data_IF_299003269630
#
_entry.id   IF_299003269630
#
_cell.length_a   1.000
_cell.length_b   1.000
_cell.length_c   1.000
_cell.angle_alpha   90.00
_cell.angle_beta   90.00
_cell.angle_gamma   90.00
#
_symmetry.space_group_name_H-M   'P 1'
#
loop_
_entity.id
_entity.type
_entity.pdbx_description
1 polymer ?
#
# COMPACT_ATOMS: atom_id res chain seq x y z
N UNK A 1 22.83 12.04 -23.25
CA UNK A 1 21.39 11.28 -22.60
C UNK A 1 21.03 11.62 -21.51
N UNK A 2 19.70 11.63 -21.30
CA UNK A 2 18.94 12.86 -20.70
C UNK A 2 19.00 12.28 -18.99
N UNK A 3 19.42 12.99 -18.25
CA UNK A 3 19.93 12.74 -16.71
C UNK A 3 18.19 12.05 -16.35
N UNK A 4 18.89 11.64 -15.05
CA UNK A 4 17.59 10.70 -14.66
C UNK A 4 16.86 11.65 -13.74
N UNK A 5 15.80 12.12 -13.72
CA UNK A 5 15.26 13.16 -13.27
C UNK A 5 15.43 12.49 -11.85
N UNK A 6 15.10 13.41 -10.30
CA UNK A 6 14.49 13.56 -9.54
C UNK A 6 12.69 13.54 -9.83
N UNK A 7 11.88 12.51 -8.53
CA UNK A 7 10.83 12.69 -9.09
C UNK A 7 10.36 13.80 -8.48
N UNK A 8 9.95 14.40 -8.82
CA UNK A 8 9.10 16.15 -8.55
C UNK A 8 7.81 15.42 -7.35
N UNK A 9 8.47 15.92 -5.96
CA UNK A 9 7.81 15.87 -4.57
C UNK A 9 6.67 16.30 -4.49
N UNK A 10 6.04 17.18 -6.19
CA UNK A 10 4.63 17.79 -5.44
C UNK A 10 3.57 16.65 -6.65
N UNK A 11 4.33 15.80 -7.15
CA UNK A 11 3.61 14.85 -8.18
C UNK A 11 3.37 13.46 -8.10
N UNK A 12 2.90 13.10 -7.97
CA UNK A 12 2.30 11.49 -7.53
C UNK A 12 2.94 10.67 -8.27
N UNK A 13 4.19 10.13 -8.15
CA UNK A 13 4.54 9.04 -9.33
C UNK A 13 4.05 7.38 -8.91
N UNK A 14 3.87 6.70 -10.26
CA UNK A 14 3.01 5.56 -9.82
C UNK A 14 4.13 4.46 -9.28
N UNK A 15 5.19 4.43 -9.55
CA UNK A 15 6.17 3.41 -9.33
C UNK A 15 7.18 3.93 -8.76
N UNK A 16 7.34 4.63 -7.61
CA UNK A 16 8.19 5.45 -6.82
C UNK A 16 7.71 5.91 -5.73
N UNK A 17 9.04 6.06 -4.95
CA UNK A 17 8.67 7.02 -3.36
C UNK A 17 7.85 5.86 -2.35
N UNK A 18 7.81 4.47 -2.76
CA UNK A 18 7.60 4.01 -1.74
C UNK A 18 8.40 3.40 -0.23
N UNK A 19 9.22 4.00 0.07
CA UNK A 19 10.04 4.42 1.11
C UNK A 19 10.43 6.11 1.64
N UNK A 20 10.69 6.25 2.21
CA UNK A 20 11.09 7.84 3.18
C UNK A 20 12.75 7.61 3.04
N UNK A 21 12.72 8.76 1.65
CA UNK A 21 14.61 8.55 1.18
C UNK A 21 14.72 9.70 0.50
N UNK A 22 15.83 10.74 0.73
CA UNK A 22 16.30 11.95 0.02
C UNK A 22 14.69 12.84 -0.20
N UNK A 23 14.52 12.59 -1.60
CA UNK A 23 13.76 13.47 -2.55
C UNK A 23 12.32 13.06 -2.30
N UNK A 24 12.13 12.35 -1.89
CA UNK A 24 10.86 11.49 -1.38
C UNK A 24 9.37 11.59 -0.43
N UNK A 25 10.04 12.65 0.45
CA UNK A 25 9.27 13.11 1.41
C UNK A 25 7.81 13.50 1.15
N UNK A 26 7.90 14.88 0.68
CA UNK A 26 6.62 14.67 0.06
C UNK A 26 5.13 13.82 -0.39
N UNK A 27 6.50 12.91 -1.89
CA UNK A 27 5.35 11.88 -2.51
C UNK A 27 5.53 10.86 -1.36
N UNK A 28 6.20 10.36 -0.61
CA UNK A 28 5.70 9.68 0.47
C UNK A 28 4.91 9.61 1.44
N UNK A 29 5.05 10.76 1.84
CA UNK A 29 3.62 11.48 2.68
C UNK A 29 2.50 11.12 1.85
N UNK A 30 2.21 12.25 0.74
CA UNK A 30 1.45 12.15 -0.44
C UNK A 30 0.74 10.10 -0.19
N UNK A 31 1.59 9.38 -0.49
CA UNK A 31 1.11 8.23 -0.43
C UNK A 31 0.78 7.47 0.68
N UNK A 32 1.06 8.21 2.09
CA UNK A 32 0.40 7.62 3.49
C UNK A 32 -0.88 8.34 3.54
N UNK A 33 -0.91 9.56 2.74
CA UNK A 33 -1.98 10.12 2.72
C UNK A 33 -3.67 9.25 1.96
N UNK A 34 -2.87 9.28 0.98
CA UNK A 34 -3.67 8.36 0.00
C UNK A 34 -4.55 6.57 0.34
N UNK A 35 -3.43 5.76 1.10
CA UNK A 35 -3.65 4.72 1.46
C UNK A 35 -4.25 4.88 2.72
N UNK A 36 -4.11 5.85 3.28
CA UNK A 36 -5.47 5.83 5.04
C UNK A 36 -6.93 6.40 4.31
N UNK A 37 -6.29 7.34 3.12
CA UNK A 37 -7.89 8.26 2.80
C UNK A 37 -8.76 6.82 2.29
N UNK A 38 -10.01 7.68 1.70
CA UNK A 38 -11.47 7.14 1.68
C UNK A 38 -11.16 6.78 -0.02
N UNK A 39 -10.12 6.50 -0.54
CA UNK A 39 -9.93 5.85 -1.68
C UNK A 39 -8.98 4.67 -1.58
N UNK A 40 -8.51 4.47 -0.49
CA UNK A 40 -7.66 3.36 -0.34
C UNK A 40 -8.66 2.84 0.85
N UNK A 41 -7.62 2.49 1.81
CA UNK A 41 -8.20 1.65 3.25
C UNK A 41 -8.98 2.30 4.21
N UNK A 42 -9.24 3.38 4.36
CA UNK A 42 -10.11 4.45 4.51
C UNK A 42 -10.53 4.13 6.04
N UNK A 43 -9.17 4.24 7.06
CA UNK A 43 -8.97 4.28 8.34
C UNK A 43 -9.33 5.27 8.66
N UNK A 44 -10.08 5.00 10.41
CA UNK A 44 -10.63 5.98 11.07
C UNK A 44 -9.78 6.52 11.78
N UNK A 45 -9.74 8.22 12.25
CA UNK A 45 -8.83 9.05 12.78
C UNK A 45 -7.59 8.80 12.52
N UNK A 46 -7.18 8.28 11.21
CA UNK A 46 -5.42 8.36 10.63
C UNK A 46 -5.56 9.68 9.14
N UNK A 47 -4.47 10.53 9.22
CA UNK A 47 -4.92 11.45 8.67
C UNK A 47 -3.87 11.95 8.74
N UNK A 48 -3.56 13.48 7.78
CA UNK A 48 -2.09 14.13 7.00
C UNK A 48 -1.48 14.33 8.53
N UNK A 49 -2.32 14.60 9.94
CA UNK A 49 -1.24 15.16 11.19
C UNK A 49 -0.83 13.90 11.93
N UNK A 50 -1.65 12.79 11.34
CA UNK A 50 -1.01 11.17 12.05
C UNK A 50 0.24 11.02 11.71
N UNK A 51 0.34 11.16 10.18
CA UNK A 51 1.51 11.07 9.54
C UNK A 51 3.01 12.02 9.88
N UNK A 52 2.14 13.04 10.11
CA UNK A 52 3.33 13.82 10.37
C UNK A 52 3.96 13.49 11.62
N UNK A 53 3.39 13.35 12.75
CA UNK A 53 3.80 13.05 14.39
C UNK A 53 4.39 11.71 13.94
N UNK A 54 4.37 10.67 13.34
CA UNK A 54 5.18 9.80 13.13
C UNK A 54 6.42 9.89 12.07
N UNK A 55 6.34 10.73 11.10
CA UNK A 55 7.47 11.01 10.54
C UNK A 55 8.59 12.04 10.70
N UNK A 56 8.03 12.52 12.46
CA UNK A 56 8.57 13.50 12.70
C UNK A 56 9.58 12.77 14.10
N UNK A 57 9.00 11.55 14.60
CA UNK A 57 9.16 10.56 15.27
C UNK A 57 10.15 9.55 14.68
N UNK A 58 10.58 9.46 13.56
CA UNK A 58 11.33 8.58 13.14
C UNK A 58 10.68 7.26 13.46
N UNK A 59 9.47 7.19 13.29
CA UNK A 59 8.79 5.63 13.17
C UNK A 59 8.48 5.27 11.68
N UNK A 60 8.75 5.78 10.79
CA UNK A 60 8.44 5.37 9.17
C UNK A 60 9.51 5.64 8.09
N UNK A 61 10.39 4.56 7.75
CA UNK A 61 10.97 4.25 6.79
C UNK A 61 10.93 3.94 5.22
N UNK A 62 9.50 2.79 5.63
CA UNK A 62 8.78 2.21 4.79
C UNK A 62 7.29 2.19 4.80
N UNK A 63 6.37 2.09 3.83
CA UNK A 63 5.03 2.53 3.57
C UNK A 63 4.49 1.91 4.84
N UNK A 64 5.01 0.66 4.95
CA UNK A 64 3.74 -0.42 6.27
C UNK A 64 4.36 -0.49 7.58
N UNK A 65 5.72 0.37 7.74
CA UNK A 65 6.65 0.25 8.96
C UNK A 65 4.95 0.74 10.29
N UNK A 66 4.18 1.37 9.45
CA UNK A 66 3.10 1.75 11.00
C UNK A 66 2.49 0.28 11.33
N UNK A 67 2.41 -0.82 10.91
CA UNK A 67 1.89 -1.74 11.01
C UNK A 67 2.68 -2.44 12.27
N UNK A 68 3.73 -2.65 12.53
CA UNK A 68 4.67 -2.56 13.79
C UNK A 68 4.61 -1.96 14.91
N UNK A 69 3.80 -0.87 14.70
CA UNK A 69 3.46 -0.10 16.35
C UNK A 69 2.14 -0.39 17.03
N UNK A 70 2.69 -0.23 18.28
CA UNK A 70 1.62 -0.55 19.24
C UNK A 70 1.81 0.11 19.98
N UNK A 71 0.76 0.25 21.05
CA UNK A 71 0.33 1.47 21.88
C UNK A 71 1.53 2.14 22.75
N UNK A 72 2.84 1.02 22.85
CA UNK A 72 4.11 1.98 23.75
C UNK A 72 4.81 2.84 22.82
N UNK A 73 4.82 2.21 21.66
CA UNK A 73 5.46 2.77 20.58
C UNK A 73 5.10 4.13 20.06
N UNK A 74 3.49 4.40 20.37
CA UNK A 74 3.00 5.16 19.78
C UNK A 74 3.02 6.12 20.71
N UNK A 75 2.53 6.02 21.83
CA UNK A 75 2.71 6.82 23.10
C UNK A 75 3.91 7.46 23.51
N UNK A 76 5.23 6.92 22.80
CA UNK A 76 6.71 7.92 22.74
C UNK A 76 6.64 9.19 22.33
N UNK A 77 5.31 9.11 21.24
CA UNK A 77 5.52 10.60 20.47
C UNK A 77 4.66 11.75 21.01
N UNK A 78 5.21 13.15 20.66
CA UNK A 78 4.55 13.94 21.61
C UNK A 78 3.07 14.06 20.97
N UNK A 79 2.18 14.42 21.88
CA UNK A 79 0.53 14.29 21.98
C UNK A 79 0.22 13.24 21.53
N UNK A 80 0.59 12.59 21.54
CA UNK A 80 -0.31 10.89 21.92
C UNK A 80 0.01 10.09 22.94
N UNK A 81 -1.38 10.32 23.72
CA UNK A 81 -1.14 9.72 24.95
C UNK A 81 -2.03 8.14 25.16
N UNK A 82 -2.26 7.29 25.93
CA UNK A 82 -2.81 6.29 25.93
C UNK A 82 -4.50 6.20 25.57
N UNK A 83 -5.47 7.08 25.49
CA UNK A 83 -6.41 7.01 24.38
C UNK A 83 -5.60 6.75 23.14
N UNK A 84 -5.32 7.93 22.54
CA UNK A 84 -5.11 8.06 20.96
C UNK A 84 -4.57 7.08 20.64
N UNK A 85 -3.48 6.72 21.26
CA UNK A 85 -2.40 5.57 21.00
C UNK A 85 -2.98 4.16 20.85
N UNK A 86 -4.50 4.32 21.64
CA UNK A 86 -5.56 3.01 21.45
C UNK A 86 -6.18 3.32 20.15
N UNK A 87 -6.96 3.94 19.91
CA UNK A 87 -7.55 4.27 18.52
C UNK A 87 -6.72 4.28 17.51
N UNK A 88 -5.47 4.47 17.89
CA UNK A 88 -4.27 4.29 16.25
C UNK A 88 -4.10 2.88 16.11
N UNK A 89 -3.75 1.80 17.02
CA UNK A 89 -3.68 0.82 17.07
C UNK A 89 -5.01 0.03 16.76
N UNK A 90 -5.93 0.11 17.09
CA UNK A 90 -7.03 0.01 16.13
C UNK A 90 -7.44 0.22 15.03
N UNK A 91 -7.05 1.70 14.84
CA UNK A 91 -7.39 1.84 13.33
C UNK A 91 -5.96 1.14 12.36
N UNK A 92 -4.97 0.62 12.98
CA UNK A 92 -3.80 -0.09 12.18
C UNK A 92 -4.54 -1.57 12.21
N UNK A 93 -5.19 -1.91 12.96
CA UNK A 93 -5.95 -3.71 13.10
C UNK A 93 -6.64 -3.86 11.95
N UNK A 94 -7.61 -2.58 11.98
CA UNK A 94 -8.62 -2.32 10.96
C UNK A 94 -8.17 -2.75 9.58
N UNK A 95 -6.72 -2.00 9.31
CA UNK A 95 -6.06 -1.94 8.02
C UNK A 95 -5.85 -3.75 7.72
N UNK A 96 -5.47 -4.54 8.55
CA UNK A 96 -4.71 -6.23 8.19
C UNK A 96 -6.43 -6.78 8.02
N UNK A 97 -7.51 -6.57 7.71
CA UNK A 97 -8.58 -6.89 7.93
C UNK A 97 -9.24 -6.64 6.26
N UNK A 98 -8.52 -5.45 6.12
CA UNK A 98 -9.37 -4.26 4.39
C UNK A 98 -8.56 -6.03 3.31
N UNK A 99 -9.91 -6.21 2.66
CA UNK A 99 -9.93 -6.44 1.25
C UNK A 99 -8.66 -6.43 0.41
N UNK A 100 -7.99 -7.73 -0.50
CA UNK A 100 -7.18 -7.25 -1.59
C UNK A 100 -7.22 -6.09 -2.45
N UNK A 101 -8.84 -6.11 -2.29
CA UNK A 101 -8.89 -4.81 -3.71
C UNK A 101 -9.18 -3.64 -3.19
N UNK A 102 -9.40 -3.06 -1.41
CA UNK A 102 -8.83 -1.77 -0.96
C UNK A 102 -7.52 -2.22 -0.86
N UNK A 103 -6.79 -3.06 -0.56
CA UNK A 103 -5.19 -2.71 -0.49
C UNK A 103 -4.31 -2.13 -1.98
N UNK A 104 -5.24 -2.89 -3.02
CA UNK A 104 -4.68 -2.88 -4.12
C UNK A 104 -4.57 -0.99 -4.35
N UNK A 105 -5.83 -0.50 -4.72
CA UNK A 105 -6.27 0.57 -4.54
C UNK A 105 -5.18 1.57 -3.61
N UNK A 106 -5.05 1.20 -2.36
CA UNK A 106 -4.32 2.10 -1.18
C UNK A 106 -2.50 2.00 -1.40
N UNK A 107 -2.50 1.12 -2.00
CA UNK A 107 -0.82 0.66 -2.30
C UNK A 107 -0.73 1.83 -4.12
N UNK A 108 -1.62 2.15 -4.76
CA UNK A 108 -1.70 2.45 -5.87
C UNK A 108 -1.99 1.81 -7.23
N UNK A 109 -2.48 0.74 -7.00
CA UNK A 109 -2.49 -0.12 -8.23
C UNK A 109 -3.03 0.81 -9.60
N UNK A 110 -2.34 0.29 -10.39
CA UNK A 110 -3.42 1.00 -12.22
C UNK A 110 -4.79 0.45 -11.36
N UNK A 111 -5.64 1.79 -12.23
CA UNK A 111 -7.27 1.28 -12.49
C UNK A 111 -7.50 0.84 -13.41
N UNK A 112 -8.49 0.26 -13.36
CA UNK A 112 -9.50 -0.57 -14.97
C UNK A 112 -9.01 -2.12 -14.92
N UNK A 113 -8.98 -2.57 -13.64
CA UNK A 113 -8.65 -4.31 -13.78
C UNK A 113 -9.83 -4.67 -12.52
N UNK A 114 -10.42 -5.71 -12.79
CA UNK A 114 -11.13 -6.32 -11.86
C UNK A 114 -11.00 -7.53 -11.41
N UNK A 115 -11.81 -7.98 -9.81
CA UNK A 115 -10.73 -8.91 -9.29
C UNK A 115 -12.08 -9.87 -9.39
N UNK A 116 -11.91 -11.20 -9.66
CA UNK A 116 -12.56 -12.32 -9.62
C UNK A 116 -12.52 -12.87 -8.05
N UNK A 117 -13.94 -13.53 -7.96
CA UNK A 117 -13.85 -13.66 -6.57
C UNK A 117 -12.99 -15.39 -6.10
N UNK A 118 -11.84 -15.52 -7.10
CA UNK A 118 -10.94 -16.25 -6.84
C UNK A 118 -9.52 -16.07 -6.88
N UNK A 119 -9.19 -14.38 -7.52
CA UNK A 119 -8.27 -13.76 -7.34
C UNK A 119 -7.63 -14.18 -5.87
N UNK A 120 -6.06 -13.96 -6.15
CA UNK A 120 -5.58 -13.93 -5.03
C UNK A 120 -3.79 -13.46 -5.33
N UNK A 121 -3.62 -11.98 -4.27
CA UNK A 121 -1.75 -11.93 -4.48
C UNK A 121 -1.67 -12.51 -5.87
N UNK A 122 -1.19 -14.19 -5.70
CA UNK A 122 -0.42 -14.82 -6.40
C UNK A 122 -1.20 -14.79 -7.70
N UNK A 123 -2.33 -15.24 -7.98
CA UNK A 123 -2.60 -15.02 -9.19
C UNK A 123 -2.55 -13.96 -10.16
N UNK A 124 -2.16 -12.80 -9.40
CA UNK A 124 -2.10 -11.79 -9.99
C UNK A 124 -1.04 -11.45 -10.18
N UNK A 125 0.01 -11.43 -9.99
CA UNK A 125 1.48 -11.42 -9.60
C UNK A 125 2.04 -12.38 -10.60
N UNK A 126 1.44 -14.16 -10.76
CA UNK A 126 1.58 -14.88 -12.29
C UNK A 126 0.93 -14.40 -13.38
N UNK A 127 -0.22 -13.47 -13.59
CA UNK A 127 -0.77 -12.97 -14.51
C UNK A 127 0.12 -12.35 -15.77
N UNK A 128 -0.32 -12.95 -16.78
CA UNK A 128 0.82 -12.48 -18.24
C UNK A 128 -0.06 -11.35 -18.60
N UNK A 129 1.28 -10.74 -19.37
CA UNK A 129 0.58 -9.10 -20.53
C UNK A 129 -1.02 -10.17 -21.38
N UNK A 130 -0.79 -11.00 -21.98
CA UNK A 130 -1.85 -12.02 -22.83
C UNK A 130 -2.71 -12.15 -21.72
N UNK A 131 -3.17 -12.27 -21.04
CA UNK A 131 -4.20 -12.73 -19.71
C UNK A 131 -5.22 -11.51 -19.09
N UNK A 132 -3.63 -10.80 -18.95
CA UNK A 132 -4.54 -9.35 -18.52
C UNK A 132 -5.50 -8.57 -19.35
N UNK A 133 -4.81 -9.07 -21.28
CA UNK A 133 -5.35 -8.58 -22.46
C UNK A 133 -6.38 -8.93 -22.31
N UNK A 134 -7.18 -10.43 -21.71
CA UNK A 134 -8.43 -11.00 -22.06
C UNK A 134 -9.66 -10.51 -20.87
N UNK A 135 -8.90 -9.55 -20.08
CA UNK A 135 -9.81 -8.39 -19.28
C UNK A 135 -10.94 -7.57 -20.23
N UNK A 136 -11.97 -8.05 -20.52
CA UNK A 136 -13.13 -6.97 -21.66
C UNK A 136 -12.69 -5.40 -21.11
N UNK A 137 -12.20 -4.68 -22.51
CA UNK A 137 -12.02 -3.22 -21.68
C UNK A 137 -11.08 -3.34 -21.42
N UNK A 138 -9.88 -4.07 -21.23
CA UNK A 138 -8.65 -3.95 -21.29
C UNK A 138 -7.35 -2.99 -22.45
N UNK A 139 -6.67 -2.49 -22.42
CA UNK A 139 -5.86 -1.68 -22.90
C UNK A 139 -4.87 -1.98 -23.34
N UNK A 140 -3.73 -2.14 -24.01
CA UNK A 140 -2.30 -2.86 -23.88
C UNK A 140 -1.74 -2.05 -22.94
N UNK A 141 -2.00 -0.51 -23.11
CA UNK A 141 -1.31 0.27 -22.41
C UNK A 141 -1.44 -0.22 -20.46
N UNK A 142 -2.69 0.25 -20.41
CA UNK A 142 -3.47 -0.71 -19.02
C UNK A 142 -2.84 -2.25 -18.84
N UNK A 143 -2.77 -2.60 -19.62
CA UNK A 143 -2.16 -4.03 -19.22
C UNK A 143 -0.50 -4.27 -19.25
N UNK A 144 -0.03 -3.10 -19.78
CA UNK A 144 1.44 -3.10 -19.61
C UNK A 144 1.91 -2.19 -17.76
N UNK A 145 0.56 -1.42 -17.49
CA UNK A 145 1.37 -0.66 -16.13
C UNK A 145 0.90 -1.97 -15.13
N UNK A 146 0.00 -2.44 -15.11
CA UNK A 146 -0.75 -3.79 -14.19
C UNK A 146 0.49 -4.74 -14.35
N UNK A 147 1.21 -4.50 -15.62
CA UNK A 147 2.31 -6.06 -14.99
C UNK A 147 3.33 -5.27 -14.62
N UNK A 148 3.99 -4.14 -14.97
CA UNK A 148 4.98 -3.33 -14.28
C UNK A 148 4.69 -2.92 -12.44
N UNK A 149 3.72 -2.52 -12.32
CA UNK A 149 3.06 -2.71 -10.86
C UNK A 149 3.17 -4.02 -10.07
N UNK A 150 2.72 -5.24 -10.38
CA UNK A 150 2.72 -6.54 -10.03
C UNK A 150 4.24 -6.88 -9.85
N UNK A 151 5.30 -6.89 -11.01
CA UNK A 151 6.46 -7.31 -10.94
C UNK A 151 7.36 -6.19 -10.49
N UNK A 152 6.63 -5.09 -9.94
CA UNK A 152 7.97 -4.03 -9.58
C UNK A 152 8.51 -4.95 -8.18
N UNK A 153 9.86 -4.98 -7.44
CA UNK A 153 10.24 -4.91 -6.78
C UNK A 153 9.79 -4.56 -4.98
N UNK A 154 9.72 -3.20 -4.93
CA UNK A 154 9.25 -1.88 -3.76
C UNK A 154 7.34 -2.72 -3.81
N UNK A 155 6.71 -3.55 -4.45
CA UNK A 155 5.26 -3.72 -4.19
C UNK A 155 5.16 -5.17 -3.60
N UNK A 156 6.53 -5.73 -4.47
CA UNK A 156 6.32 -7.78 -3.79
C UNK A 156 6.98 -7.41 -2.71
N UNK A 157 7.85 -6.45 -2.53
CA UNK A 157 8.21 -6.32 -1.05
C UNK A 157 6.97 -6.17 0.16
N UNK A 158 6.71 -4.99 -0.28
CA UNK A 158 5.08 -4.50 0.51
C UNK A 158 4.13 -6.07 0.59
N UNK A 159 3.96 -6.76 -0.28
CA UNK A 159 3.32 -7.67 -0.23
C UNK A 159 3.57 -8.54 0.74
N UNK A 160 4.67 -8.88 0.37
CA UNK A 160 5.48 -9.85 1.65
C UNK A 160 5.22 -9.14 2.75
N UNK A 161 5.41 -8.03 2.86
CA UNK A 161 5.28 -8.15 4.47
C UNK A 161 4.21 -7.74 5.04
N UNK A 162 2.78 -7.53 4.43
CA UNK A 162 1.48 -7.22 4.40
C UNK A 162 1.03 -9.25 4.16
N UNK A 163 1.54 -10.37 3.76
CA UNK A 163 1.42 -11.43 3.98
C UNK A 163 2.04 -11.91 5.50
N UNK A 164 3.38 -11.45 5.88
CA UNK A 164 3.75 -11.75 6.85
C UNK A 164 3.01 -11.02 8.73
N UNK A 165 2.45 -10.44 8.29
CA UNK A 165 1.64 -9.58 9.29
C UNK A 165 0.19 -10.20 9.26
N UNK A 166 -0.23 -10.82 8.18
CA UNK A 166 -1.43 -12.01 8.38
C UNK A 166 -2.30 -11.32 7.76
N UNK A 167 -2.35 -9.87 6.83
CA UNK A 167 -3.40 -9.45 6.06
C UNK A 167 -4.15 -9.87 5.65
N UNK A 168 -5.53 -10.15 5.96
CA UNK A 168 -6.50 -11.24 4.97
C UNK A 168 -6.24 -10.55 3.45
N UNK A 169 -6.26 -9.59 3.06
CA UNK A 169 -6.59 -9.58 1.35
C UNK A 169 -5.25 -10.10 1.12
N UNK A 170 -4.34 -10.67 1.59
CA UNK A 170 -2.99 -11.09 1.11
C UNK A 170 -2.69 -12.03 1.11
N UNK A 171 -4.01 -13.21 2.00
CA UNK A 171 -3.63 -14.42 2.23
C UNK A 171 -4.28 -15.24 1.07
N UNK A 172 -3.76 -16.49 1.15
CA UNK A 172 -4.06 -17.42 -0.23
C UNK A 172 -5.87 -17.79 -0.17
N UNK A 173 -6.67 -17.77 -1.29
CA UNK A 173 -7.99 -17.79 -1.35
C UNK A 173 -7.80 -19.32 -0.87
N UNK A 174 -8.72 -19.77 -0.25
CA UNK A 174 -9.28 -20.94 0.89
C UNK A 174 -10.06 -21.92 -0.54
N UNK A 175 -10.33 -21.51 -1.10
CA UNK A 175 -11.22 -22.35 -2.06
C UNK A 175 -9.86 -22.41 -3.82
N UNK A 176 -8.66 -21.77 -3.36
CA UNK A 176 -8.19 -22.03 -4.90
C UNK A 176 -7.46 -23.55 -4.85
N UNK A 177 -7.60 -24.19 -5.93
CA UNK A 177 -7.12 -25.69 -6.02
C UNK A 177 -5.61 -25.46 -5.56
N UNK A 178 -5.23 -26.09 -4.64
CA UNK A 178 -3.86 -26.63 -4.20
C UNK A 178 -3.65 -27.03 -5.04
N UNK A 179 -2.50 -27.10 -6.01
CA UNK A 179 -1.81 -27.75 -7.05
C UNK A 179 -0.89 -28.84 -6.16
#
# INVERSE_FOLDING_TARGET
>A
RAAVRAPDPNRYHALSCWRLSGECQQQFQARLNWLAGKQGLNLPGVGPGTWSTLLAGQKLVGLLDWLALDSEHLQQLPGIGPRRASQLQQAFAQAQQRSLQQWLQALGAPAGFQLGAKDDWATLVARSHAEWMQQPGMSQNSAERLLAFFSHPEVQRLAAQLQEAGTVGFLPQENSPRG
#
